data_IF_234646952425
#
_entry.id   IF_234646952425
#
_cell.length_a   1.000
_cell.length_b   1.000
_cell.length_c   1.000
_cell.angle_alpha   90.00
_cell.angle_beta   90.00
_cell.angle_gamma   90.00
#
_symmetry.space_group_name_H-M   'P 1'
#
loop_
_entity.id
_entity.type
_entity.pdbx_description
1 polymer ?
#
# COMPACT_ATOMS: atom_id res chain seq x y z
N UNK A 1 4.39 -20.41 48.92
CA UNK A 1 4.10 -18.65 49.37
C UNK A 1 2.92 -18.51 50.47
N UNK A 2 3.12 -18.04 51.09
CA UNK A 2 2.28 -17.79 52.68
C UNK A 2 1.52 -16.47 52.19
N UNK A 3 0.01 -16.71 51.90
CA UNK A 3 -0.97 -15.83 51.63
C UNK A 3 -2.13 -16.02 52.91
N UNK A 4 -2.22 -14.61 53.22
CA UNK A 4 -3.26 -14.28 54.29
C UNK A 4 -3.97 -13.51 53.29
N UNK A 5 -5.28 -13.76 52.34
CA UNK A 5 -6.08 -13.17 51.66
C UNK A 5 -7.45 -13.62 52.29
N UNK A 6 -8.14 -12.60 52.50
CA UNK A 6 -9.92 -12.91 52.59
C UNK A 6 -10.63 -12.53 51.39
N UNK A 7 -10.49 -13.80 50.72
CA UNK A 7 -10.81 -13.68 49.59
C UNK A 7 -11.12 -15.25 48.97
N UNK A 8 -12.53 -15.44 47.94
CA UNK A 8 -12.82 -16.72 47.20
C UNK A 8 -12.02 -17.06 46.18
N UNK A 9 -11.10 -16.24 45.49
CA UNK A 9 -10.17 -16.20 44.20
C UNK A 9 -8.96 -15.66 44.62
N UNK A 10 -8.02 -17.17 44.54
CA UNK A 10 -6.71 -16.70 43.68
C UNK A 10 -6.16 -16.99 42.39
N UNK A 11 -5.73 -15.45 41.92
CA UNK A 11 -4.83 -16.02 40.43
C UNK A 11 -4.02 -15.87 40.77
N UNK A 12 -3.02 -16.72 39.93
CA UNK A 12 -1.59 -17.26 39.91
C UNK A 12 -0.99 -16.96 38.73
N UNK A 13 -0.02 -15.57 38.14
CA UNK A 13 0.66 -15.66 37.23
C UNK A 13 1.77 -15.44 37.21
N UNK A 14 2.51 -15.95 36.16
CA UNK A 14 3.90 -15.57 36.30
C UNK A 14 5.02 -15.71 34.32
N UNK A 15 5.75 -15.44 34.16
CA UNK A 15 6.14 -15.10 32.96
C UNK A 15 6.20 -16.34 32.06
N UNK A 16 5.50 -17.30 31.34
CA UNK A 16 6.19 -18.55 30.62
C UNK A 16 5.34 -19.69 31.51
N UNK A 17 4.75 -19.35 31.98
CA UNK A 17 3.20 -20.54 32.76
C UNK A 17 1.86 -19.76 32.43
N UNK A 18 1.43 -20.78 31.89
CA UNK A 18 -0.27 -20.73 31.82
C UNK A 18 -0.90 -20.41 33.19
N UNK A 19 -2.23 -18.86 33.25
CA UNK A 19 -2.62 -18.50 34.29
C UNK A 19 -3.44 -19.67 34.82
N UNK A 20 -3.27 -19.79 36.21
CA UNK A 20 -4.47 -21.23 37.02
C UNK A 20 -5.28 -19.90 37.78
N UNK A 21 -6.39 -20.68 37.68
CA UNK A 21 -7.36 -19.82 39.14
C UNK A 21 -8.02 -20.92 39.83
N UNK A 22 -7.60 -20.45 41.15
CA UNK A 22 -8.36 -21.59 42.08
C UNK A 22 -9.35 -21.18 42.86
N UNK A 23 -10.70 -21.26 42.97
CA UNK A 23 -11.66 -20.69 43.96
C UNK A 23 -11.85 -22.00 44.89
N UNK A 24 -11.28 -21.33 46.21
CA UNK A 24 -11.92 -22.05 47.17
C UNK A 24 -12.05 -21.03 48.56
N UNK A 25 -12.91 -21.88 49.20
CA UNK A 25 -13.19 -20.94 50.75
C UNK A 25 -12.44 -21.24 51.98
N UNK A 26 -11.55 -20.04 52.36
CA UNK A 26 -10.51 -20.27 53.37
C UNK A 26 -11.03 -20.49 54.98
N UNK A 27 -11.00 -21.57 55.17
CA UNK A 27 -11.58 -21.72 56.64
C UNK A 27 -10.55 -22.18 57.66
N UNK A 28 -9.76 -22.24 57.08
CA UNK A 28 -8.45 -22.67 57.76
C UNK A 28 -7.10 -22.62 57.16
N UNK A 29 -5.97 -22.28 58.24
CA UNK A 29 -4.75 -21.97 57.40
C UNK A 29 -4.58 -23.28 56.28
N UNK A 30 -3.91 -23.14 55.16
CA UNK A 30 -4.03 -24.35 53.97
C UNK A 30 -2.61 -23.90 53.27
N UNK A 31 -2.11 -24.87 53.56
CA UNK A 31 -0.72 -24.95 52.29
C UNK A 31 -1.19 -24.88 51.01
N UNK A 32 -0.88 -24.70 50.07
CA UNK A 32 -1.11 -25.05 48.46
C UNK A 32 -0.25 -24.65 48.01
N UNK A 33 0.40 -26.38 47.23
CA UNK A 33 1.02 -26.11 46.45
C UNK A 33 0.57 -26.86 44.84
N UNK A 34 0.85 -25.77 44.42
CA UNK A 34 0.76 -25.29 42.59
C UNK A 34 1.67 -25.65 42.20
N UNK A 35 1.87 -26.04 40.87
CA UNK A 35 2.76 -26.60 39.76
C UNK A 35 1.85 -25.84 39.18
N UNK A 36 2.55 -24.95 38.26
CA UNK A 36 2.13 -23.93 37.29
C UNK A 36 2.58 -24.94 35.80
N UNK A 37 1.91 -25.02 34.77
CA UNK A 37 2.30 -25.95 33.27
C UNK A 37 2.96 -24.27 33.10
N UNK A 38 4.47 -24.62 32.47
CA UNK A 38 5.40 -23.58 31.43
C UNK A 38 4.08 -23.66 30.07
N UNK A 39 4.03 -22.69 29.90
CA UNK A 39 3.27 -21.80 28.41
C UNK A 39 4.74 -22.01 27.74
N UNK A 40 5.61 -22.99 27.53
CA UNK A 40 7.09 -23.29 26.45
C UNK A 40 6.08 -23.35 25.15
N UNK A 41 5.26 -23.14 24.69
CA UNK A 41 4.85 -23.05 23.72
C UNK A 41 4.61 -21.44 23.34
N UNK A 42 5.63 -20.97 23.37
CA UNK A 42 5.95 -19.46 22.06
C UNK A 42 5.47 -20.99 20.43
N UNK A 43 4.00 -20.56 20.44
CA UNK A 43 3.62 -20.65 19.13
C UNK A 43 4.70 -20.26 18.35
N UNK A 44 6.01 -20.99 17.81
CA UNK A 44 6.55 -20.71 17.05
C UNK A 44 5.94 -19.89 15.81
N UNK A 45 5.97 -18.70 15.59
CA UNK A 45 5.53 -18.03 14.55
C UNK A 45 7.04 -18.10 14.01
N UNK A 46 6.25 -19.31 12.82
CA UNK A 46 7.09 -19.53 11.89
C UNK A 46 7.32 -18.19 11.02
N UNK A 47 8.03 -17.45 11.23
CA UNK A 47 8.14 -16.22 10.22
C UNK A 47 8.72 -16.96 9.38
N UNK A 48 7.80 -17.48 8.68
CA UNK A 48 8.12 -18.25 7.01
C UNK A 48 9.00 -16.63 5.96
N UNK A 49 10.10 -16.56 5.99
CA UNK A 49 10.65 -15.73 5.71
C UNK A 49 10.34 -16.15 4.04
N UNK A 50 9.46 -16.09 3.51
CA UNK A 50 9.07 -16.42 2.12
C UNK A 50 10.03 -15.29 0.81
N UNK A 51 11.23 -15.01 1.63
CA UNK A 51 12.16 -14.74 0.98
C UNK A 51 13.24 -15.82 0.85
N UNK A 52 13.28 -16.70 1.72
CA UNK A 52 14.20 -17.95 1.75
C UNK A 52 13.76 -19.32 0.56
N UNK A 53 12.17 -19.02 0.48
CA UNK A 53 11.79 -19.91 -0.37
C UNK A 53 11.60 -19.57 -1.75
N UNK A 54 11.63 -18.03 -2.11
CA UNK A 54 11.21 -17.54 -3.51
C UNK A 54 12.98 -17.68 -3.86
N UNK A 55 13.55 -17.19 -3.06
CA UNK A 55 15.09 -17.71 -3.90
C UNK A 55 15.59 -19.04 -4.04
N UNK A 56 15.04 -20.28 -4.02
CA UNK A 56 15.12 -21.85 -4.05
C UNK A 56 14.17 -22.00 -5.32
N UNK A 57 12.85 -21.47 -4.77
CA UNK A 57 11.24 -22.31 -5.70
C UNK A 57 11.24 -20.96 -6.92
N UNK A 58 11.73 -19.88 -6.98
CA UNK A 58 11.22 -18.95 -7.78
C UNK A 58 11.90 -19.38 -9.35
N UNK A 59 10.47 -19.96 -10.09
CA UNK A 59 11.00 -20.37 -11.71
C UNK A 59 11.79 -19.16 -12.34
N UNK A 60 11.09 -18.01 -12.13
CA UNK A 60 11.23 -16.72 -12.62
C UNK A 60 12.88 -15.73 -11.63
N UNK A 61 13.74 -15.47 -12.57
CA UNK A 61 14.68 -15.02 -12.52
C UNK A 61 14.34 -13.90 -12.52
N UNK A 62 14.80 -12.41 -11.82
CA UNK A 62 15.10 -10.67 -11.88
C UNK A 62 13.24 -10.55 -11.42
N UNK A 63 12.31 -11.15 -11.21
CA UNK A 63 11.57 -10.72 -10.48
C UNK A 63 11.61 -10.32 -8.87
N UNK A 64 11.54 -9.13 -8.63
CA UNK A 64 11.96 -8.81 -7.61
C UNK A 64 10.02 -8.65 -6.69
N UNK A 65 9.75 -8.62 -5.85
CA UNK A 65 8.05 -8.45 -5.04
C UNK A 65 8.90 -7.14 -3.92
N UNK A 66 8.07 -6.31 -4.06
CA UNK A 66 8.35 -5.16 -3.37
C UNK A 66 7.33 -5.30 -1.86
N UNK A 67 7.15 -5.59 -0.89
CA UNK A 67 6.30 -5.55 0.21
C UNK A 67 6.27 -4.44 0.87
N UNK A 68 4.28 -3.98 0.56
CA UNK A 68 4.23 -2.84 0.95
C UNK A 68 4.46 -2.06 2.43
N UNK A 69 4.66 -3.19 3.13
CA UNK A 69 5.68 -2.36 4.32
C UNK A 69 6.43 -1.69 4.40
N UNK A 70 7.66 -2.33 3.25
CA UNK A 70 8.70 -1.44 2.96
C UNK A 70 8.68 -0.14 2.17
N UNK A 71 7.28 -0.10 1.08
CA UNK A 71 6.76 1.26 0.28
C UNK A 71 6.12 2.36 1.54
N UNK A 72 5.61 1.60 2.64
CA UNK A 72 4.66 2.87 3.37
C UNK A 72 6.25 3.07 4.36
N UNK A 73 7.44 2.36 4.82
CA UNK A 73 8.19 2.93 5.40
C UNK A 73 9.31 3.50 4.65
N UNK A 74 9.14 3.60 3.71
CA UNK A 74 10.32 4.53 2.94
C UNK A 74 10.02 6.26 2.86
N UNK A 75 11.33 6.68 3.28
CA UNK A 75 11.38 7.99 3.88
C UNK A 75 10.64 8.49 2.75
N UNK A 76 9.64 9.51 2.88
CA UNK A 76 9.24 10.40 1.27
C UNK A 76 9.03 11.72 1.42
N UNK A 77 9.15 12.46 0.50
CA UNK A 77 9.60 13.87 0.57
C UNK A 77 7.90 14.46 0.49
N UNK A 78 7.88 15.67 1.94
CA UNK A 78 6.71 15.84 1.99
C UNK A 78 6.12 14.51 3.23
N UNK A 79 6.08 13.75 3.63
CA UNK A 79 5.53 12.58 4.12
C UNK A 79 4.49 12.10 3.75
N UNK A 80 4.74 11.56 2.53
CA UNK A 80 3.74 10.97 1.88
C UNK A 80 4.96 9.91 0.81
N UNK A 81 4.38 8.72 1.51
CA UNK A 81 4.93 7.16 1.27
C UNK A 81 4.40 7.21 -0.40
N UNK A 82 5.43 6.81 -1.17
CA UNK A 82 5.34 6.88 -2.75
C UNK A 82 5.97 5.51 -3.16
N UNK A 83 5.59 4.63 -4.20
CA UNK A 83 5.87 3.37 -4.75
C UNK A 83 6.74 3.64 -6.04
N UNK A 84 6.75 4.56 -6.82
CA UNK A 84 7.98 5.17 -7.36
C UNK A 84 9.27 5.03 -7.02
N UNK A 85 9.20 6.21 -5.43
CA UNK A 85 10.38 6.38 -4.78
C UNK A 85 10.86 5.05 -4.43
N UNK A 86 9.94 4.76 -3.96
CA UNK A 86 10.14 2.67 -3.12
C UNK A 86 11.02 2.21 -3.99
N UNK A 87 10.97 2.15 -5.63
CA UNK A 87 11.42 1.22 -6.13
C UNK A 87 12.81 1.98 -6.83
N UNK A 88 13.29 3.17 -6.56
CA UNK A 88 13.92 4.07 -6.94
C UNK A 88 15.46 3.57 -5.94
N UNK A 89 14.93 3.26 -4.85
CA UNK A 89 15.76 2.36 -3.81
C UNK A 89 16.24 0.87 -3.96
N UNK A 90 15.53 0.27 -4.82
CA UNK A 90 16.21 -0.97 -5.34
C UNK A 90 17.32 -1.34 -6.01
N UNK A 91 18.27 -2.49 -5.66
CA UNK A 91 19.62 -2.59 -6.51
C UNK A 91 19.38 -2.65 -7.73
N UNK A 92 19.84 -2.02 -8.76
CA UNK A 92 19.96 -1.84 -10.09
C UNK A 92 18.99 -1.06 -10.60
N UNK A 93 17.91 0.02 -10.04
CA UNK A 93 17.70 0.66 -10.17
C UNK A 93 17.97 2.19 -9.59
N UNK A 94 18.09 3.39 -11.04
CA UNK A 94 18.87 4.40 -10.80
C UNK A 94 16.99 5.58 -11.14
N UNK A 95 17.12 6.67 -9.78
CA UNK A 95 16.74 7.65 -10.06
C UNK A 95 17.21 8.93 -11.33
N UNK A 96 15.88 9.39 -11.91
CA UNK A 96 16.77 10.14 -12.99
C UNK A 96 17.01 11.70 -12.06
N UNK A 97 16.78 12.92 -12.80
CA UNK A 97 17.23 14.12 -11.91
C UNK A 97 16.25 14.00 -10.80
N UNK A 98 16.63 14.99 -9.36
CA UNK A 98 15.83 15.23 -8.22
C UNK A 98 14.74 15.28 -8.56
N UNK A 99 13.36 14.87 -8.12
CA UNK A 99 12.16 14.96 -8.08
C UNK A 99 11.18 14.65 -9.31
N UNK A 100 12.07 13.73 -10.04
CA UNK A 100 11.69 13.17 -11.47
C UNK A 100 11.57 11.79 -11.00
N UNK A 101 9.88 10.98 -11.42
CA UNK A 101 9.09 9.39 -10.72
C UNK A 101 10.35 8.78 -12.20
N UNK A 102 10.93 9.39 -13.07
CA UNK A 102 11.43 8.24 -14.49
C UNK A 102 12.69 7.61 -13.39
N UNK A 103 12.10 6.16 -14.04
CA UNK A 103 13.34 5.24 -13.62
C UNK A 103 14.08 4.90 -14.75
N UNK A 104 15.34 4.79 -14.21
CA UNK A 104 16.34 3.92 -14.89
C UNK A 104 17.01 2.82 -14.51
N UNK A 105 16.52 1.39 -15.44
CA UNK A 105 16.70 -0.23 -14.54
C UNK A 105 17.70 -0.35 -15.76
N UNK A 106 18.81 -1.02 -15.17
CA UNK A 106 19.67 -1.64 -15.74
C UNK A 106 20.50 -0.59 -17.13
N UNK A 107 20.21 0.27 -17.26
CA UNK A 107 20.65 1.47 -18.05
C UNK A 107 19.61 1.54 -18.98
N UNK A 108 18.49 1.40 -18.73
CA UNK A 108 17.62 1.80 -20.33
C UNK A 108 17.11 3.15 -18.97
N UNK A 109 15.96 3.30 -20.29
CA UNK A 109 15.47 4.65 -20.07
C UNK A 109 13.84 4.72 -19.83
N UNK A 110 13.53 5.83 -19.28
CA UNK A 110 12.25 5.46 -18.63
C UNK A 110 11.14 5.04 -19.38
N UNK A 111 11.07 5.31 -20.97
CA UNK A 111 9.84 5.04 -21.75
C UNK A 111 10.31 3.97 -21.94
N UNK A 112 11.58 2.82 -21.56
CA UNK A 112 11.93 1.62 -21.92
C UNK A 112 11.47 0.43 -20.62
N UNK A 113 10.61 1.12 -20.18
CA UNK A 113 9.71 0.81 -18.74
C UNK A 113 8.32 0.05 -19.20
N UNK A 114 7.96 -0.59 -19.26
CA UNK A 114 6.11 -1.21 -18.72
C UNK A 114 5.93 -1.08 -17.54
N UNK A 115 4.83 -0.23 -17.09
CA UNK A 115 4.20 -0.03 -16.21
C UNK A 115 2.85 -0.18 -16.18
N UNK A 116 2.63 -1.31 -15.01
CA UNK A 116 1.51 -1.98 -15.75
C UNK A 116 0.36 -1.33 -13.76
N UNK A 117 -0.85 -1.07 -14.03
CA UNK A 117 -2.06 -0.77 -13.08
C UNK A 117 -3.12 -1.91 -13.27
N UNK A 118 -3.33 -3.11 -12.48
CA UNK A 118 -4.05 -4.46 -12.64
C UNK A 118 -3.83 -4.86 -14.32
N UNK A 119 -2.73 -5.03 -14.51
CA UNK A 119 -2.19 -4.88 -16.37
C UNK A 119 -2.81 -4.41 -17.41
N UNK A 120 -3.45 -3.08 -16.82
CA UNK A 120 -3.16 -2.41 -17.97
C UNK A 120 -1.49 -1.16 -17.99
N UNK A 121 -1.49 -0.75 -19.03
CA UNK A 121 -0.27 0.26 -19.36
C UNK A 121 -0.86 1.60 -18.89
N UNK A 122 0.66 2.44 -18.17
CA UNK A 122 0.04 3.58 -17.15
C UNK A 122 1.25 4.14 -17.99
N UNK A 123 0.69 5.01 -18.62
CA UNK A 123 1.33 6.10 -19.61
C UNK A 123 2.56 7.39 -19.10
N UNK A 124 1.15 8.02 -17.92
CA UNK A 124 2.03 9.00 -17.18
C UNK A 124 1.59 8.54 -15.75
N UNK A 125 2.60 8.23 -15.01
CA UNK A 125 2.84 7.21 -13.81
C UNK A 125 3.08 8.85 -12.88
N UNK A 126 3.10 9.85 -12.95
CA UNK A 126 3.20 10.76 -12.05
C UNK A 126 2.13 12.14 -12.39
N UNK A 127 2.46 12.67 -11.13
CA UNK A 127 2.03 13.84 -10.81
C UNK A 127 2.75 15.21 -10.47
N UNK A 128 2.60 16.45 -10.24
CA UNK A 128 3.09 17.17 -9.78
C UNK A 128 4.48 17.35 -10.82
N UNK A 129 5.03 17.07 -11.73
CA UNK A 129 6.45 16.80 -12.31
C UNK A 129 7.11 16.29 -11.90
N UNK A 130 6.74 14.70 -11.21
CA UNK A 130 7.33 14.06 -10.87
C UNK A 130 7.87 13.72 -9.47
N UNK A 131 7.13 14.82 -8.95
CA UNK A 131 7.18 14.35 -7.18
C UNK A 131 6.48 13.39 -6.33
N UNK A 132 4.86 13.13 -7.21
CA UNK A 132 4.27 12.10 -6.76
C UNK A 132 3.86 11.39 -8.04
N UNK A 133 3.80 9.84 -7.32
CA UNK A 133 3.31 9.25 -8.13
C UNK A 133 1.81 8.53 -8.31
N UNK A 134 1.15 8.53 -9.26
CA UNK A 134 -0.51 8.33 -9.66
C UNK A 134 -0.73 6.97 -8.66
N UNK A 135 0.58 6.06 -7.83
CA UNK A 135 0.17 4.86 -6.96
C UNK A 135 -0.14 5.68 -5.76
N UNK A 136 -1.57 4.93 -5.09
CA UNK A 136 -1.96 5.32 -4.04
C UNK A 136 -1.97 4.34 -2.93
N UNK A 137 -0.58 4.33 -2.09
CA UNK A 137 -0.03 2.63 -1.38
C UNK A 137 -1.26 1.80 -0.81
N UNK A 138 -1.61 3.10 0.09
CA UNK A 138 -3.27 2.72 0.88
C UNK A 138 -4.39 1.26 -0.52
N UNK A 139 -3.95 1.85 -1.65
CA UNK A 139 -5.03 1.08 -2.48
C UNK A 139 -4.43 -0.44 -3.22
N UNK A 140 -2.84 -0.02 -2.97
CA UNK A 140 -1.85 -0.82 -3.72
C UNK A 140 -2.14 -2.66 -3.15
N UNK A 141 -1.93 -3.63 -3.39
CA UNK A 141 -1.31 -5.25 -2.82
C UNK A 141 -0.28 -5.66 -2.82
N UNK A 142 0.42 -5.50 -3.89
CA UNK A 142 1.33 -5.97 -4.61
C UNK A 142 2.02 -4.93 -5.58
N UNK A 143 3.78 -4.92 -5.58
CA UNK A 143 3.71 -4.23 -6.37
C UNK A 143 5.39 -5.50 -6.59
N UNK A 144 5.49 -5.97 -8.31
CA UNK A 144 6.18 -6.54 -8.60
C UNK A 144 7.22 -6.03 -9.68
N UNK A 145 8.41 -6.26 -9.19
CA UNK A 145 9.39 -5.02 -10.32
C UNK A 145 10.02 -6.15 -11.23
N UNK A 146 10.06 -6.30 -12.48
CA UNK A 146 10.95 -7.35 -13.40
C UNK A 146 11.98 -6.97 -14.09
N UNK A 147 13.18 -6.94 -13.80
CA UNK A 147 14.36 -6.00 -13.76
C UNK A 147 15.03 -6.93 -15.30
N UNK A 148 14.55 -7.85 -15.32
CA UNK A 148 14.93 -8.43 -16.68
C UNK A 148 14.35 -10.06 -16.83
N UNK A 149 14.14 -10.74 -17.79
CA UNK A 149 13.08 -12.06 -18.13
C UNK A 149 12.24 -12.38 -17.75
N UNK A 150 11.71 -10.97 -18.26
CA UNK A 150 10.23 -10.77 -17.63
C UNK A 150 9.39 -12.05 -18.82
N UNK A 151 8.21 -12.15 -18.41
CA UNK A 151 7.34 -13.37 -19.14
C UNK A 151 6.99 -12.82 -20.25
N UNK A 152 6.63 -13.89 -21.31
CA UNK A 152 6.39 -13.26 -22.94
C UNK A 152 4.72 -12.93 -22.93
N UNK A 153 4.24 -13.03 -21.83
CA UNK A 153 2.70 -12.61 -21.57
C UNK A 153 3.44 -10.88 -21.85
N UNK A 154 4.24 -10.11 -21.13
CA UNK A 154 5.02 -9.02 -21.29
C UNK A 154 5.46 -8.29 -22.51
N UNK A 155 5.02 -7.44 -23.72
CA UNK A 155 5.65 -6.91 -23.95
C UNK A 155 6.24 -5.87 -24.55
N UNK A 156 6.66 -4.80 -25.41
CA UNK A 156 6.10 -3.52 -26.13
C UNK A 156 7.41 -2.51 -25.33
N UNK A 157 8.41 -3.32 -24.44
CA UNK A 157 9.03 -2.32 -23.09
C UNK A 157 10.49 -3.52 -23.74
N UNK A 158 11.59 -2.63 -23.33
CA UNK A 158 12.88 -3.04 -23.57
C UNK A 158 13.44 -3.22 -22.26
N UNK A 159 13.33 -2.60 -21.06
CA UNK A 159 14.25 -2.26 -19.79
C UNK A 159 13.70 -3.45 -18.74
N UNK A 160 12.47 -2.82 -18.34
CA UNK A 160 12.00 -3.71 -17.12
C UNK A 160 10.55 -3.17 -17.01
N UNK A 161 9.69 -4.04 -16.64
CA UNK A 161 8.43 -4.58 -16.32
C UNK A 161 7.92 -4.12 -14.55
N UNK A 162 6.82 -3.19 -14.48
CA UNK A 162 6.42 -2.64 -13.08
C UNK A 162 4.99 -3.14 -12.93
N UNK A 163 4.61 -4.04 -12.79
CA UNK A 163 3.51 -4.90 -12.35
C UNK A 163 3.24 -4.71 -11.08
N UNK A 164 2.11 -3.53 -10.53
CA UNK A 164 1.12 -2.67 -9.71
C UNK A 164 -0.19 -3.60 -9.79
N UNK A 165 -0.61 -4.35 -8.57
CA UNK A 165 -1.65 -4.73 -8.39
C UNK A 165 -2.68 -4.10 -7.26
N UNK A 166 -3.86 -3.71 -7.69
CA UNK A 166 -4.54 -3.21 -6.60
C UNK A 166 -5.25 -3.84 -5.35
N UNK A 167 -5.64 -3.85 -4.26
CA UNK A 167 -6.44 -4.80 -3.08
C UNK A 167 -8.17 -4.76 -3.91
N UNK A 168 -7.83 -6.43 -3.40
CA UNK A 168 -9.32 -7.28 -4.26
C UNK A 168 -10.44 -6.86 -3.14
N UNK A 169 -10.11 -5.98 -2.48
CA UNK A 169 -11.25 -5.94 -0.82
C UNK A 169 -11.27 -7.13 0.12
N UNK A 170 -11.95 -6.73 0.93
CA UNK A 170 -11.84 -8.02 1.60
C UNK A 170 -13.60 -8.45 1.67
N UNK A 171 -13.53 -10.25 1.84
CA UNK A 171 -15.42 -10.44 1.24
C UNK A 171 -16.09 -10.58 2.50
N UNK A 172 -15.10 -10.48 3.74
CA UNK A 172 -15.81 -10.80 5.21
C UNK A 172 -15.82 -9.51 6.04
N UNK A 173 -14.83 -8.19 5.56
CA UNK A 173 -15.06 -6.92 6.71
C UNK A 173 -15.17 -5.98 5.94
N UNK A 174 -15.64 -5.12 6.70
CA UNK A 174 -15.14 -3.59 5.95
C UNK A 174 -14.14 -2.98 6.71
N UNK A 175 -13.36 -2.24 6.28
CA UNK A 175 -12.02 -1.66 6.27
C UNK A 175 -12.16 -0.42 5.84
N UNK A 176 -11.49 0.58 6.26
CA UNK A 176 -11.35 1.60 6.10
C UNK A 176 -10.02 2.55 6.45
N UNK A 177 -9.41 3.60 6.15
CA UNK A 177 -8.29 4.15 6.30
C UNK A 177 -8.53 5.57 5.26
N UNK A 178 -8.28 6.40 6.56
CA UNK A 178 -8.25 7.92 5.96
C UNK A 178 -7.08 8.24 6.68
N UNK A 179 -5.95 8.52 5.77
CA UNK A 179 -4.46 9.70 5.91
C UNK A 179 -5.12 10.97 5.54
N UNK A 180 -4.35 11.95 6.52
CA UNK A 180 -4.09 13.42 5.96
C UNK A 180 -2.54 13.91 6.33
N UNK A 181 -2.06 14.00 5.09
CA UNK A 181 -1.07 14.41 5.24
C UNK A 181 -0.97 15.92 5.24
N UNK A 182 0.44 16.71 4.93
CA UNK A 182 0.46 18.13 4.58
C UNK A 182 -0.05 18.71 3.44
N UNK A 183 0.18 17.84 2.04
CA UNK A 183 -0.17 18.28 1.15
C UNK A 183 -1.19 17.75 0.35
N UNK A 184 -1.78 16.14 1.03
CA UNK A 184 -2.72 15.36 -0.03
C UNK A 184 -3.27 14.82 1.40
N UNK A 185 -4.66 14.29 1.09
CA UNK A 185 -5.58 13.58 1.87
C UNK A 185 -5.98 12.04 1.05
N UNK A 186 -5.63 11.21 1.43
CA UNK A 186 -6.11 10.04 0.73
C UNK A 186 -7.58 9.29 1.93
N UNK A 187 -8.15 8.56 1.17
CA UNK A 187 -9.11 7.94 2.08
C UNK A 187 -8.99 6.38 1.43
N UNK A 188 -8.88 4.99 1.77
CA UNK A 188 -9.50 4.08 1.38
C UNK A 188 -11.00 3.28 2.38
N UNK A 189 -11.24 2.66 1.39
CA UNK A 189 -12.76 1.90 1.71
C UNK A 189 -12.76 0.44 0.94
N UNK A 190 -12.95 -0.56 1.83
CA UNK A 190 -12.72 -2.00 1.31
C UNK A 190 -14.02 -2.63 2.24
N UNK A 191 -14.95 -3.79 1.64
CA UNK A 191 -15.61 -4.75 2.11
C UNK A 191 -16.02 -5.14 0.93
N UNK A 192 -17.04 -6.12 1.79
CA UNK A 192 -18.13 -6.95 0.88
C UNK A 192 -19.14 -6.42 0.24
N UNK A 193 -19.69 -6.30 -0.76
CA UNK A 193 -21.21 -6.45 -1.08
C UNK A 193 -22.17 -7.38 -1.31
N UNK A 194 -21.61 -8.69 -1.42
CA UNK A 194 -21.61 -9.99 -0.80
C UNK A 194 -20.45 -10.45 -0.60
N UNK A 195 -21.39 -10.78 1.40
CA UNK A 195 -20.36 -11.85 1.92
C UNK A 195 -19.78 -12.97 1.26
N UNK A 196 -18.53 -13.38 1.44
CA UNK A 196 -17.76 -14.69 0.78
C UNK A 196 -18.12 -14.23 -0.82
N UNK A 197 -18.67 -13.77 -1.45
CA UNK A 197 -18.71 -13.63 -2.95
C UNK A 197 -18.08 -12.30 -3.64
N UNK A 198 -18.53 -10.88 -3.11
CA UNK A 198 -17.89 -9.81 -4.18
C UNK A 198 -17.51 -8.77 -2.81
N UNK A 199 -16.34 -8.86 -3.37
CA UNK A 199 -16.08 -7.37 -2.50
C UNK A 199 -15.33 -6.44 -3.29
N UNK A 200 -15.69 -5.06 -2.90
CA UNK A 200 -14.88 -3.70 -3.65
C UNK A 200 -14.15 -3.17 -2.69
N UNK A 201 -12.90 -2.70 -3.42
CA UNK A 201 -12.29 -1.37 -2.83
C UNK A 201 -12.45 0.05 -3.89
N UNK A 202 -12.21 0.78 -2.95
CA UNK A 202 -12.12 2.38 -3.63
C UNK A 202 -11.28 3.12 -2.89
N UNK A 203 -10.57 3.57 -3.55
CA UNK A 203 -9.66 4.92 -2.75
C UNK A 203 -9.76 6.31 -3.75
N UNK A 204 -9.72 6.93 -3.02
CA UNK A 204 -9.34 8.49 -3.62
C UNK A 204 -8.21 8.96 -2.64
N UNK A 205 -7.57 9.94 -3.40
CA UNK A 205 -6.26 10.96 -2.84
C UNK A 205 -6.81 12.28 -4.15
N UNK A 206 -6.31 13.17 -3.24
CA UNK A 206 -6.85 14.75 -3.11
C UNK A 206 -5.60 15.30 -2.74
N UNK A 207 -4.85 16.86 -3.71
CA UNK A 207 -4.10 17.35 -3.25
C UNK A 207 -4.35 18.59 -3.16
N UNK A 208 -3.92 19.72 -2.04
CA UNK A 208 -4.27 21.13 -1.92
C UNK A 208 -3.47 21.98 -1.47
N UNK A 209 -2.13 22.11 -2.60
CA UNK A 209 -1.10 22.44 -2.97
C UNK A 209 -1.69 24.01 -3.09
N UNK A 210 -2.94 24.03 -3.77
CA UNK A 210 -3.48 25.16 -4.03
C UNK A 210 -4.48 26.09 -3.04
N UNK A 211 -4.54 25.82 -2.30
CA UNK A 211 -5.16 26.16 -0.66
C UNK A 211 -3.93 26.48 0.31
N UNK A 212 -2.69 25.22 0.25
CA UNK A 212 -1.68 25.78 1.01
C UNK A 212 -1.00 26.84 0.18
N UNK A 213 -0.92 26.96 -1.03
CA UNK A 213 -0.05 27.99 -1.39
C UNK A 213 -0.64 29.41 -1.34
N UNK A 214 -1.60 29.08 -1.16
CA UNK A 214 -2.01 30.58 -1.57
C UNK A 214 -2.34 31.87 -0.51
N UNK A 215 -1.93 31.73 0.46
CA UNK A 215 -1.90 32.61 1.30
C UNK A 215 -0.15 33.41 1.34
N UNK A 216 0.56 32.39 0.47
CA UNK A 216 2.08 33.18 0.80
C UNK A 216 2.40 33.80 -1.27
N UNK A 217 1.29 33.64 -1.63
CA UNK A 217 1.46 33.97 -3.22
C UNK A 217 1.18 35.30 -3.53
N UNK A 218 1.92 36.41 -4.03
CA UNK A 218 2.23 37.89 -4.28
C UNK A 218 0.43 37.71 -4.92
N UNK A 219 -0.17 39.00 -4.63
CA UNK A 219 -1.59 39.44 -4.97
C UNK A 219 -1.55 39.56 -6.85
N UNK A 220 -0.56 39.64 -7.45
CA UNK A 220 -0.56 39.93 -8.80
C UNK A 220 -0.42 38.41 -9.49
N UNK A 221 0.16 37.30 -9.20
CA UNK A 221 1.04 36.52 -9.42
C UNK A 221 -0.77 35.07 -9.34
N UNK A 222 -1.11 34.28 -9.10
CA UNK A 222 -2.62 33.18 -9.19
C UNK A 222 -1.65 31.86 -10.00
N UNK A 223 -0.83 31.29 -8.89
CA UNK A 223 -0.79 29.48 -9.37
C UNK A 223 -1.53 28.90 -8.77
N UNK A 224 -2.37 27.81 -9.60
CA UNK A 224 -2.84 27.07 -8.75
C UNK A 224 -2.83 25.54 -9.50
N UNK A 225 -2.34 24.88 -8.54
CA UNK A 225 -2.33 23.11 -8.60
C UNK A 225 -2.71 22.68 -7.63
N UNK A 226 -3.29 21.65 -8.60
CA UNK A 226 -4.30 20.01 -7.60
C UNK A 226 -4.00 18.96 -8.70
N UNK A 227 -4.10 18.19 -8.07
CA UNK A 227 -4.09 16.48 -8.59
C UNK A 227 -5.11 15.72 -7.79
N UNK A 228 -5.69 14.89 -8.47
CA UNK A 228 -6.42 13.62 -7.56
C UNK A 228 -6.54 12.59 -8.45
N UNK A 229 -6.42 11.65 -7.70
CA UNK A 229 -6.81 10.29 -7.89
C UNK A 229 -7.81 9.36 -7.44
N UNK A 230 -8.44 8.58 -8.09
CA UNK A 230 -9.64 7.33 -7.80
C UNK A 230 -9.69 6.59 -8.33
N UNK A 231 -8.86 5.13 -7.87
CA UNK A 231 -9.28 3.87 -7.81
C UNK A 231 -10.23 3.27 -7.28
N UNK A 232 -11.51 2.21 -7.98
CA UNK A 232 -12.05 1.28 -8.28
C UNK A 232 -12.21 0.22 -8.47
N UNK A 233 -12.22 -0.83 -7.46
CA UNK A 233 -11.88 -2.41 -7.65
C UNK A 233 -13.26 -3.14 -7.58
N UNK A 234 -14.04 -3.98 -8.14
CA UNK A 234 -15.05 -4.56 -7.44
C UNK A 234 -14.31 -6.39 -8.16
N UNK A 235 -14.45 -6.92 -6.86
CA UNK A 235 -13.89 -8.80 -7.52
C UNK A 235 -15.16 -9.75 -7.11
N UNK A 236 -15.24 -10.17 -7.80
CA UNK A 236 -16.73 -11.13 -7.69
C UNK A 236 -16.40 -12.77 -8.01
N UNK A 237 -16.34 -13.61 -7.13
CA UNK A 237 -16.17 -15.17 -7.01
C UNK A 237 -17.60 -15.86 -7.13
N UNK A 238 -17.28 -15.93 -8.82
CA UNK A 238 -18.07 -17.57 -9.05
C UNK A 238 -18.03 -18.78 -8.66
N UNK A 239 -17.22 -18.71 -8.73
CA UNK A 239 -16.60 -20.50 -8.24
C UNK A 239 -15.62 -20.25 -7.50
N UNK A 240 -14.77 -21.86 -7.06
CA UNK A 240 -13.46 -21.66 -6.22
C UNK A 240 -12.48 -21.90 -7.95
N UNK A 241 -12.55 -21.95 -9.03
CA UNK A 241 -12.10 -22.16 -10.21
C UNK A 241 -12.45 -20.50 -10.77
N UNK A 242 -13.16 -19.96 -10.55
CA UNK A 242 -13.65 -18.82 -11.62
C UNK A 242 -14.11 -17.37 -10.91
N UNK A 243 -13.16 -15.75 -10.91
CA UNK A 243 -13.74 -15.37 -10.85
C UNK A 243 -13.27 -14.42 -12.02
N UNK A 244 -14.20 -12.94 -11.71
CA UNK A 244 -14.07 -11.81 -12.25
C UNK A 244 -13.41 -10.29 -11.69
N UNK A 245 -12.44 -9.70 -12.14
CA UNK A 245 -12.00 -8.99 -11.14
C UNK A 245 -12.71 -7.27 -12.07
N UNK A 246 -13.16 -6.30 -11.90
CA UNK A 246 -13.11 -5.01 -12.86
C UNK A 246 -12.87 -3.63 -12.08
N UNK A 247 -11.72 -3.52 -12.71
CA UNK A 247 -10.61 -2.05 -12.32
C UNK A 247 -10.94 -1.17 -13.21
N UNK A 248 -11.03 0.28 -12.09
CA UNK A 248 -10.82 1.78 -13.01
C UNK A 248 -10.20 2.78 -12.49
N UNK A 249 -9.66 3.14 -13.09
CA UNK A 249 -8.26 4.36 -13.02
C UNK A 249 -8.81 4.98 -13.01
N UNK A 250 -8.75 6.95 -12.44
CA UNK A 250 -9.34 8.13 -13.02
C UNK A 250 -8.50 8.85 -12.07
N UNK A 251 -7.06 9.79 -13.01
CA UNK A 251 -6.45 10.91 -12.22
C UNK A 251 -6.25 12.15 -13.36
N UNK A 252 -5.97 13.23 -12.81
CA UNK A 252 -6.35 14.41 -13.52
C UNK A 252 -5.27 15.12 -12.36
N UNK A 253 -4.18 15.92 -13.19
CA UNK A 253 -3.69 17.02 -13.21
C UNK A 253 -4.31 18.50 -13.78
N UNK A 254 -4.41 19.38 -12.55
CA UNK A 254 -5.02 20.83 -12.93
C UNK A 254 -3.62 21.96 -12.79
N UNK A 255 -3.21 22.61 -13.54
CA UNK A 255 -1.96 23.62 -13.31
C UNK A 255 -2.67 24.87 -14.05
N UNK A 256 -3.00 25.65 -13.66
CA UNK A 256 -3.62 27.24 -14.05
C UNK A 256 -2.35 28.11 -13.73
N UNK A 257 -1.72 28.98 -14.31
CA UNK A 257 -1.13 30.32 -13.89
C UNK A 257 -1.74 31.74 -14.57
N UNK A 258 -1.78 32.56 -14.26
CA UNK A 258 -2.55 33.81 -14.47
C UNK A 258 -1.69 34.94 -13.75
N UNK A 259 -0.79 35.55 -14.64
CA UNK A 259 -0.50 37.32 -14.89
C UNK A 259 -1.12 38.19 -14.98
N UNK A 260 -1.02 39.16 -14.67
CA UNK A 260 -1.25 40.26 -14.58
C UNK A 260 -1.74 41.25 -16.23
N UNK A 261 -0.82 40.40 -17.07
CA UNK A 261 -0.97 40.96 -18.84
C UNK A 261 -1.31 40.13 -19.59
N UNK A 262 -2.48 39.95 -18.91
CA UNK A 262 -3.54 39.23 -20.44
C UNK A 262 -2.87 37.50 -20.64
N UNK A 263 -1.86 36.99 -20.12
CA UNK A 263 -1.55 35.76 -20.52
C UNK A 263 -1.97 34.37 -19.24
N UNK A 264 -2.82 33.69 -19.39
CA UNK A 264 -3.34 32.91 -18.73
C UNK A 264 -3.07 31.73 -19.23
N UNK A 265 -2.17 30.50 -18.81
CA UNK A 265 -1.91 29.31 -19.34
C UNK A 265 -2.42 28.58 -18.33
N UNK A 266 -2.96 27.59 -19.09
CA UNK A 266 -3.83 26.58 -18.21
C UNK A 266 -3.39 24.82 -19.01
N UNK A 267 -2.57 23.87 -18.06
CA UNK A 267 -2.41 22.71 -18.81
C UNK A 267 -3.35 21.89 -17.90
N UNK A 268 -3.68 21.08 -18.79
CA UNK A 268 -4.51 20.01 -17.92
C UNK A 268 -4.03 18.44 -18.32
N UNK A 269 -3.58 17.89 -17.38
CA UNK A 269 -3.13 16.05 -17.74
C UNK A 269 -4.55 15.41 -17.59
N UNK A 270 -5.06 14.46 -18.06
CA UNK A 270 -5.61 13.37 -17.89
C UNK A 270 -5.56 12.43 -18.02
N UNK A 271 -5.66 11.39 -17.13
CA UNK A 271 -5.61 9.43 -17.27
C UNK A 271 -6.86 9.02 -16.72
N UNK A 272 -7.72 7.96 -17.79
CA UNK A 272 -8.59 7.22 -17.41
C UNK A 272 -7.98 5.96 -18.05
N UNK A 273 -8.09 4.82 -16.76
CA UNK A 273 -8.16 3.53 -17.64
C UNK A 273 -9.57 2.86 -16.93
N UNK A 274 -10.04 2.11 -17.94
CA UNK A 274 -10.63 0.89 -17.03
C UNK A 274 -11.02 -0.12 -17.78
N UNK A 275 -10.77 -1.58 -17.23
CA UNK A 275 -10.64 -2.34 -17.41
C UNK A 275 -11.17 -3.85 -17.55
N UNK A 276 -12.17 -4.88 -18.06
CA UNK A 276 -12.10 -6.06 -18.02
C UNK A 276 -11.47 -7.14 -17.76
N UNK A 277 -11.08 -7.40 -16.74
CA UNK A 277 -10.43 -8.03 -16.54
C UNK A 277 -11.02 -10.15 -16.78
N UNK A 278 -10.66 -11.01 -17.22
CA UNK A 278 -11.09 -12.06 -17.40
C UNK A 278 -10.45 -13.11 -16.23
#
# INVERSE_FOLDING_TARGET
IRLSLVGSEMCIRDRGYTTETHHFTLAQDTLLNIRMKGNAQLEEVVVVSDKAEAGTVATQMGAVEIPMVQIKNTPSILGESDVMKAIQLMPGVQAGVDGSAGLYIRGGSPDQNLILLDGTPVYNVDHMFGFFSVFTPEAIKKVTLFKSSFPARFGGRLSSVIDVRTNDGDMKKYHGTLSIGLLTSKINLEGPIVKDKTSFNISARRSYIDLIAKPFMPDDEKYNYYFYDINAKINHKFSDRSRLYLSAYNGKDHFATQYDDNSDFKAVSYTHLTLPTT
#
